data_IF_290721871544
#
_entry.id   IF_290721871544
#
_cell.length_a   1.000
_cell.length_b   1.000
_cell.length_c   1.000
_cell.angle_alpha   90.00
_cell.angle_beta   90.00
_cell.angle_gamma   90.00
#
_symmetry.space_group_name_H-M   'P 1'
#
loop_
_entity.id
_entity.type
_entity.pdbx_description
1 polymer ?
#
# COMPACT_ATOMS: atom_id res chain seq x y z
N UNK A 1 27.67 -14.34 -26.14
CA UNK A 1 26.65 -14.25 -26.45
C UNK A 1 25.62 -14.13 -24.98
N UNK A 2 26.63 -14.65 -24.29
CA UNK A 2 26.13 -14.29 -22.70
C UNK A 2 26.38 -12.83 -22.18
N UNK A 3 27.30 -11.89 -23.07
CA UNK A 3 27.59 -10.75 -22.23
C UNK A 3 26.32 -9.56 -22.80
N UNK A 4 26.01 -10.12 -24.16
CA UNK A 4 24.47 -9.31 -24.24
C UNK A 4 23.05 -9.44 -23.98
N UNK A 5 23.02 -10.94 -23.47
CA UNK A 5 22.05 -11.17 -22.31
C UNK A 5 22.08 -10.64 -21.29
N UNK A 6 23.09 -9.77 -20.55
CA UNK A 6 23.10 -9.67 -19.22
C UNK A 6 23.32 -8.30 -19.44
N UNK A 7 23.44 -7.50 -20.48
CA UNK A 7 23.31 -5.62 -20.98
C UNK A 7 21.81 -5.89 -20.59
N UNK A 8 20.66 -6.56 -21.45
CA UNK A 8 19.69 -6.27 -22.23
C UNK A 8 18.91 -6.42 -20.25
N UNK A 9 19.23 -7.43 -19.31
CA UNK A 9 18.75 -7.46 -18.12
C UNK A 9 19.11 -6.41 -17.37
N UNK A 10 20.51 -6.11 -17.15
CA UNK A 10 20.96 -5.01 -16.11
C UNK A 10 20.10 -3.65 -16.69
N UNK A 11 19.98 -3.24 -18.18
CA UNK A 11 18.92 -2.44 -18.84
C UNK A 11 17.22 -2.11 -18.83
N UNK A 12 17.29 -3.48 -18.60
CA UNK A 12 15.81 -3.12 -18.36
C UNK A 12 15.37 -3.18 -16.60
N UNK A 13 16.22 -4.08 -15.40
CA UNK A 13 16.31 -3.61 -14.17
C UNK A 13 16.36 -1.93 -14.15
N UNK A 14 17.79 -0.80 -14.92
CA UNK A 14 17.43 0.32 -14.58
C UNK A 14 16.14 0.99 -15.20
N UNK A 15 15.52 0.54 -15.97
CA UNK A 15 13.95 1.21 -15.92
C UNK A 15 13.13 0.92 -15.08
N UNK A 16 12.98 0.16 -14.63
CA UNK A 16 12.17 -0.85 -13.92
C UNK A 16 12.50 0.08 -12.25
N UNK A 17 13.73 0.45 -12.05
CA UNK A 17 14.14 1.34 -10.93
C UNK A 17 13.54 2.87 -11.11
N UNK A 18 13.59 3.20 -12.18
CA UNK A 18 13.38 4.36 -12.33
C UNK A 18 11.89 4.94 -12.51
N UNK A 19 11.11 3.79 -13.21
CA UNK A 19 10.29 4.26 -13.28
C UNK A 19 9.20 3.66 -12.02
N UNK A 20 10.16 2.86 -10.83
CA UNK A 20 9.59 2.78 -9.50
C UNK A 20 9.51 4.08 -9.03
N UNK A 21 10.46 4.79 -8.57
CA UNK A 21 10.81 6.00 -8.18
C UNK A 21 10.01 6.68 -8.90
N UNK A 22 9.42 7.19 -9.58
CA UNK A 22 8.82 8.33 -10.45
C UNK A 22 6.97 8.41 -10.28
N UNK A 23 6.70 6.70 -9.58
CA UNK A 23 5.27 6.43 -9.81
C UNK A 23 5.65 6.68 -7.91
N UNK A 24 6.80 6.29 -7.71
CA UNK A 24 6.65 6.32 -5.80
C UNK A 24 6.31 8.13 -5.42
N UNK A 25 7.32 9.19 -6.41
CA UNK A 25 7.19 10.53 -6.27
C UNK A 25 5.93 10.79 -6.34
N UNK A 26 4.72 10.52 -7.59
CA UNK A 26 3.63 10.95 -8.14
C UNK A 26 2.49 10.04 -6.83
N UNK A 27 2.69 9.44 -6.46
CA UNK A 27 1.77 8.50 -5.10
C UNK A 27 2.51 9.44 -4.18
N UNK A 28 3.02 10.23 -3.59
CA UNK A 28 3.45 10.90 -2.42
C UNK A 28 2.38 12.12 -2.48
N UNK A 29 3.13 12.97 -3.73
CA UNK A 29 2.10 14.38 -4.35
C UNK A 29 0.43 13.67 -4.23
N UNK A 30 0.04 12.52 -4.67
CA UNK A 30 -1.26 12.35 -4.42
C UNK A 30 -1.94 12.13 -3.35
N UNK A 31 -1.28 11.35 -2.66
CA UNK A 31 -1.52 11.29 -1.08
C UNK A 31 -1.45 12.16 0.12
N UNK A 32 -0.68 13.15 -0.39
CA UNK A 32 -0.49 14.41 1.00
C UNK A 32 -2.06 15.28 -0.47
N UNK A 33 -2.31 15.41 -1.25
CA UNK A 33 -3.89 16.19 -1.34
C UNK A 33 -5.01 15.26 -0.63
N UNK A 34 -4.83 14.23 -0.04
CA UNK A 34 -5.76 13.33 0.81
C UNK A 34 -5.68 13.51 2.21
N UNK A 35 -6.52 14.86 2.89
CA UNK A 35 -6.72 15.46 3.90
C UNK A 35 -7.68 15.31 4.52
N UNK A 36 -8.44 14.93 5.47
CA UNK A 36 -7.78 13.46 6.09
C UNK A 36 -7.56 12.51 5.07
N UNK A 37 -6.48 11.75 5.04
CA UNK A 37 -6.55 10.50 4.76
C UNK A 37 -7.52 9.29 5.12
N UNK A 38 -8.28 8.47 4.19
CA UNK A 38 -8.97 7.46 4.29
C UNK A 38 -8.92 6.43 4.89
N UNK A 39 -9.91 6.06 5.99
CA UNK A 39 -9.84 5.07 7.02
C UNK A 39 -9.72 3.78 5.89
N UNK A 40 -9.15 2.72 6.30
CA UNK A 40 -8.87 1.26 5.83
C UNK A 40 -10.40 0.46 6.00
N UNK A 41 -11.04 0.14 5.23
CA UNK A 41 -12.36 -0.60 5.08
C UNK A 41 -11.99 -2.16 6.23
N UNK A 42 -13.24 -1.83 7.33
CA UNK A 42 -13.29 -2.55 8.55
C UNK A 42 -12.04 -2.91 9.44
N UNK A 43 -11.02 -1.22 9.43
CA UNK A 43 -10.40 -0.97 10.44
C UNK A 43 -10.64 -0.12 11.23
N UNK A 44 -10.04 -0.27 12.56
CA UNK A 44 -10.61 0.61 13.60
C UNK A 44 -9.67 1.77 13.86
N UNK A 45 -8.62 1.34 13.44
CA UNK A 45 -7.34 2.67 14.01
C UNK A 45 -6.24 2.59 12.43
N UNK A 46 -6.67 2.27 11.57
CA UNK A 46 -5.95 2.66 10.48
C UNK A 46 -6.56 3.25 9.21
N UNK A 47 -5.27 4.43 8.95
CA UNK A 47 -6.10 5.31 7.50
C UNK A 47 -5.26 4.49 6.66
N UNK A 48 -5.48 3.86 5.23
CA UNK A 48 -4.74 3.07 4.30
C UNK A 48 -5.66 2.75 3.19
N UNK A 49 -5.33 3.30 1.82
CA UNK A 49 -5.89 2.70 1.04
C UNK A 49 -5.09 1.58 0.16
N UNK A 50 -5.87 0.09 -0.24
CA UNK A 50 -5.61 -0.92 -0.66
C UNK A 50 -5.27 -0.34 -1.82
N UNK A 51 -4.06 -1.55 -2.36
CA UNK A 51 -3.40 -1.56 -3.24
C UNK A 51 -3.79 -2.87 -4.42
N UNK A 52 -5.01 -3.17 -4.93
CA UNK A 52 -5.57 -3.74 -5.41
C UNK A 52 -4.60 -4.83 -6.66
N UNK A 53 -3.59 -5.85 -7.04
CA UNK A 53 -2.86 -5.89 -7.77
C UNK A 53 -3.83 -6.61 -8.82
N UNK A 54 -4.79 -6.80 -8.28
CA UNK A 54 -5.50 -8.09 -9.23
C UNK A 54 -4.75 -9.21 -9.89
N UNK A 55 -4.06 -9.82 -8.24
CA UNK A 55 -3.16 -10.92 -8.29
C UNK A 55 -2.02 -11.37 -8.99
N UNK A 56 -1.71 -9.58 -9.77
CA UNK A 56 -0.55 -9.81 -10.62
C UNK A 56 1.23 -10.32 -9.86
N UNK A 57 1.03 -9.99 -8.82
CA UNK A 57 2.26 -10.12 -7.74
C UNK A 57 2.92 -11.25 -7.40
N UNK A 58 2.03 -12.05 -7.64
CA UNK A 58 2.25 -13.67 -7.40
C UNK A 58 2.38 -14.30 -6.33
N UNK A 59 2.58 -13.58 -5.35
CA UNK A 59 2.95 -14.08 -3.49
C UNK A 59 1.86 -14.31 -3.22
N UNK A 60 1.75 -15.62 -2.87
CA UNK A 60 0.13 -16.05 -2.84
C UNK A 60 0.48 -16.14 -0.68
N UNK A 61 1.52 -15.65 0.19
CA UNK A 61 2.05 -15.24 0.87
C UNK A 61 1.67 -14.08 1.42
N UNK A 62 1.77 -13.06 0.05
CA UNK A 62 1.76 -11.70 0.61
C UNK A 62 0.38 -10.94 1.20
N UNK A 63 0.04 -10.57 2.60
CA UNK A 63 -1.11 -9.48 2.79
C UNK A 63 -1.32 -8.64 1.98
N UNK A 64 -2.51 -8.29 1.99
CA UNK A 64 -2.95 -6.89 2.11
C UNK A 64 -1.97 -5.77 2.01
N UNK A 65 -1.67 -5.64 0.68
CA UNK A 65 -0.20 -4.28 0.25
C UNK A 65 -1.44 -2.67 0.33
N UNK A 66 -1.02 -2.12 1.21
CA UNK A 66 -1.79 -0.24 1.05
C UNK A 66 -0.88 0.38 1.12
N UNK A 67 -1.44 1.51 0.59
CA UNK A 67 -0.37 2.86 0.35
C UNK A 67 -1.18 3.63 1.48
N UNK A 68 -0.24 4.31 2.20
CA UNK A 68 -0.19 5.35 3.62
C UNK A 68 -0.49 7.14 3.13
N UNK A 69 -0.79 7.82 3.83
CA UNK A 69 -0.72 8.84 4.06
C UNK A 69 0.99 10.03 3.69
N UNK A 70 1.84 8.95 4.22
CA UNK A 70 3.02 8.71 3.36
C UNK A 70 3.58 8.68 2.32
N UNK A 71 2.50 8.04 1.74
CA UNK A 71 2.72 7.23 0.13
C UNK A 71 3.60 6.35 0.02
N UNK A 72 3.87 5.84 1.03
CA UNK A 72 4.51 4.43 0.98
C UNK A 72 3.84 3.05 1.14
N UNK A 73 4.06 2.04 0.59
CA UNK A 73 3.50 1.05 1.07
C UNK A 73 4.29 -0.17 1.78
N UNK A 74 2.92 -0.23 2.45
CA UNK A 74 3.25 -1.56 3.76
C UNK A 74 2.14 -2.15 3.38
N UNK A 75 2.83 -4.00 3.92
CA UNK A 75 1.65 -4.79 4.71
C UNK A 75 0.77 -4.27 5.49
N UNK A 76 -0.52 -4.38 5.56
CA UNK A 76 -1.70 -4.66 6.35
C UNK A 76 -2.30 -5.63 7.18
N UNK A 77 -1.64 -5.99 8.58
CA UNK A 77 -1.64 -6.94 8.95
C UNK A 77 -2.51 -6.93 10.10
N UNK A 78 -3.50 -7.64 10.23
CA UNK A 78 -4.55 -7.49 11.08
C UNK A 78 -4.56 -9.05 11.99
N UNK A 79 -4.99 -8.99 13.21
CA UNK A 79 -4.66 -9.72 14.33
C UNK A 79 -5.51 -9.07 15.61
N UNK A 80 -5.05 -10.68 16.50
CA UNK A 80 -5.43 -9.98 18.00
C UNK A 80 -4.86 -9.52 19.01
N UNK A 81 -4.59 -8.93 19.63
CA UNK A 81 -3.80 -8.27 20.82
C UNK A 81 -4.19 -9.39 21.83
N UNK A 82 -3.58 -10.39 22.54
CA UNK A 82 -3.63 -11.40 23.32
C UNK A 82 -3.13 -10.82 24.65
N UNK A 83 -1.96 -9.63 24.50
CA UNK A 83 -1.38 -9.25 25.65
C UNK A 83 -2.60 -8.08 26.49
N UNK A 84 -3.41 -7.18 25.69
CA UNK A 84 -4.50 -6.35 25.85
C UNK A 84 -5.65 -7.22 26.53
N UNK A 85 -5.91 -8.31 25.63
CA UNK A 85 -6.87 -9.17 26.22
C UNK A 85 -6.51 -9.48 28.05
N UNK A 86 -5.91 -10.18 28.46
CA UNK A 86 -4.77 -10.76 29.61
C UNK A 86 -4.79 -9.36 30.39
N UNK A 87 -4.46 -8.52 30.29
CA UNK A 87 -4.59 -6.88 30.99
C UNK A 87 -5.82 -6.44 31.50
N UNK A 88 -6.91 -6.48 30.52
CA UNK A 88 -8.25 -5.90 31.01
C UNK A 88 -8.98 -7.30 31.38
N UNK A 89 -8.60 -8.44 31.50
CA UNK A 89 -9.65 -9.38 31.96
C UNK A 89 -10.82 -10.17 30.97
N UNK A 90 -10.74 -8.98 30.05
CA UNK A 90 -12.08 -9.42 29.27
C UNK A 90 -12.02 -9.59 27.49
N UNK A 91 -12.63 -9.93 26.66
CA UNK A 91 -12.49 -10.18 25.29
C UNK A 91 -13.23 -8.88 24.85
N UNK A 92 -12.92 -8.16 24.41
CA UNK A 92 -13.39 -6.85 24.13
C UNK A 92 -12.95 -6.58 22.63
N UNK A 93 -13.72 -6.92 21.36
CA UNK A 93 -13.63 -6.48 19.86
C UNK A 93 -12.64 -5.54 19.34
N UNK A 94 -12.73 -4.21 20.60
CA UNK A 94 -12.11 -3.26 19.71
C UNK A 94 -10.82 -2.99 20.49
N UNK A 95 -10.21 -3.48 21.93
CA UNK A 95 -9.09 -3.42 22.48
C UNK A 95 -8.70 -4.95 22.35
N UNK A 96 -9.03 -5.50 21.55
CA UNK A 96 -8.75 -7.11 21.71
C UNK A 96 -8.14 -7.23 19.92
N UNK A 97 -8.70 -5.59 19.40
CA UNK A 97 -7.76 -5.91 17.68
C UNK A 97 -6.43 -5.61 17.80
N UNK A 98 -5.49 -5.85 17.23
CA UNK A 98 -4.20 -5.27 16.71
C UNK A 98 -4.64 -5.02 15.20
N UNK A 99 -3.77 -3.94 14.73
CA UNK A 99 -3.41 -3.81 13.36
C UNK A 99 -2.11 -3.14 13.60
N UNK A 100 -1.25 -3.56 12.68
CA UNK A 100 -0.28 -3.41 12.09
C UNK A 100 0.21 -3.23 10.86
N UNK A 101 0.52 -1.75 10.48
CA UNK A 101 1.30 -1.62 8.94
C UNK A 101 2.81 -2.27 9.11
N UNK A 102 3.09 -3.20 8.11
CA UNK A 102 4.55 -3.78 8.45
C UNK A 102 5.36 -2.97 7.31
N UNK A 103 6.08 -2.15 7.33
CA UNK A 103 6.84 -1.79 5.69
C UNK A 103 7.11 -2.56 4.73
N UNK A 104 7.16 -2.72 3.88
CA UNK A 104 7.51 -4.10 2.79
C UNK A 104 8.97 -3.25 1.62
N UNK A 105 9.69 -4.78 1.88
CA UNK A 105 10.72 -3.91 0.58
C UNK A 105 10.10 -5.14 -0.94
N UNK A 106 9.91 -4.50 -1.59
CA UNK A 106 9.93 -4.91 -2.89
C UNK A 106 10.68 -5.31 -3.75
N UNK A 107 10.60 -6.01 -4.53
CA UNK A 107 11.19 -5.87 -5.74
C UNK A 107 10.88 -4.65 -6.63
N UNK A 108 11.41 -3.71 -7.50
CA UNK A 108 11.33 -2.87 -8.46
C UNK A 108 9.72 -3.18 -9.34
N UNK A 109 9.73 -4.09 -9.97
CA UNK A 109 8.75 -5.08 -10.87
C UNK A 109 7.36 -5.20 -9.69
N UNK A 110 7.74 -5.69 -8.80
CA UNK A 110 6.00 -6.05 -7.84
C UNK A 110 5.80 -4.47 -7.19
N UNK A 111 7.15 -4.05 -6.98
CA UNK A 111 6.65 -2.11 -6.32
C UNK A 111 5.77 -1.89 -7.36
N UNK A 112 6.10 -1.72 -8.42
CA UNK A 112 5.47 -0.91 -10.11
C UNK A 112 3.99 -0.74 -9.84
N UNK A 113 4.30 -2.41 -9.63
CA UNK A 113 2.35 -3.19 -9.64
C UNK A 113 1.76 -2.28 -8.94
N UNK A 114 1.76 -2.76 -7.60
CA UNK A 114 1.67 -2.04 -6.10
C UNK A 114 1.21 -0.22 -6.12
N UNK A 115 2.30 -0.03 -6.60
CA UNK A 115 2.47 1.42 -6.24
C UNK A 115 1.46 2.27 -7.82
N UNK A 116 1.42 1.95 -8.85
CA UNK A 116 0.63 2.13 -9.72
C UNK A 116 -0.74 1.74 -9.33
N UNK A 117 -1.59 0.92 -9.08
CA UNK A 117 -2.72 0.42 -8.89
C UNK A 117 -2.87 1.17 -7.04
N UNK A 118 -2.07 1.77 -6.73
CA UNK A 118 -2.27 2.67 -5.07
C UNK A 118 -2.51 3.97 -6.06
N UNK A 119 -1.79 3.94 -6.67
CA UNK A 119 -1.90 5.37 -7.49
C UNK A 119 -3.52 5.80 -8.23
N UNK A 120 -3.87 4.78 -8.71
CA UNK A 120 -5.15 4.67 -9.41
C UNK A 120 -6.18 4.73 -8.19
N UNK A 121 -6.39 3.75 -6.88
CA UNK A 121 -7.12 3.57 -5.69
C UNK A 121 -6.74 5.67 -5.39
N UNK A 122 -5.75 6.23 -5.01
CA UNK A 122 -5.70 7.17 -4.30
C UNK A 122 -6.57 8.57 -5.67
N UNK A 123 -6.40 8.35 -6.63
CA UNK A 123 -6.98 8.81 -7.82
C UNK A 123 -8.53 9.20 -7.47
N UNK A 124 -8.81 8.06 -7.94
CA UNK A 124 -10.39 7.85 -7.82
C UNK A 124 -11.27 8.24 -6.61
N UNK A 125 -10.57 8.60 -4.72
CA UNK A 125 -10.72 8.86 -4.08
C UNK A 125 -10.55 10.29 -3.93
N UNK A 126 -9.84 11.16 -4.80
CA UNK A 126 -9.83 12.22 -5.09
C UNK A 126 -10.80 13.03 -5.92
N UNK A 127 -11.24 12.28 -7.22
CA UNK A 127 -11.75 12.75 -8.25
C UNK A 127 -13.60 12.11 -7.03
N UNK A 128 -13.46 11.04 -6.20
CA UNK A 128 -15.31 11.34 -5.53
C UNK A 128 -14.89 12.49 -4.85
N UNK A 129 -14.43 13.33 -4.30
CA UNK A 129 -14.50 14.46 -3.30
C UNK A 129 -14.52 15.66 -4.04
N UNK A 130 -14.00 15.19 -5.19
CA UNK A 130 -14.18 17.30 -5.99
C UNK A 130 -15.36 16.96 -6.46
N UNK A 131 -16.17 15.89 -6.77
CA UNK A 131 -17.42 15.51 -6.80
C UNK A 131 -18.61 15.46 -5.98
N UNK A 132 -18.04 15.47 -4.85
CA UNK A 132 -18.91 15.56 -3.66
C UNK A 132 -18.76 17.51 -3.34
N UNK A 133 -17.96 17.99 -3.47
CA UNK A 133 -17.12 19.62 -3.47
C UNK A 133 -18.06 20.19 -4.24
N UNK A 134 -18.92 19.57 -5.72
CA UNK A 134 -19.81 20.50 -6.60
C UNK A 134 -21.10 20.14 -5.95
N UNK A 135 -21.55 22.07 -5.97
CA UNK A 135 -22.74 22.28 -5.42
C UNK A 135 -24.18 21.91 -6.13
#
# INVERSE_FOLDING_TARGET
>A
MANQALLRKSQADMVLERAAMQIQQLLQEACAELDPFPSFPNALFTNAIECDDGGLSGDPERGCIVVCDDGELYELQMGIDHDSIELTGSWDPVTARKETLKKVELHPRDYLVYAYAGLMAVTEHLLEREAEAKP
#
